data_IF_389975587774
#
_entry.id   IF_389975587774
#
_cell.length_a   1.000
_cell.length_b   1.000
_cell.length_c   1.000
_cell.angle_alpha   90.00
_cell.angle_beta   90.00
_cell.angle_gamma   90.00
#
_symmetry.space_group_name_H-M   'P 1'
#
loop_
_entity.id
_entity.type
_entity.pdbx_description
1 polymer ?
#
# COMPACT_ATOMS: atom_id res chain seq x y z
N UNK A 1 -0.40 40.66 -57.55
CA UNK A 1 0.25 39.90 -56.15
C UNK A 1 -0.54 38.88 -55.73
N UNK A 2 -0.07 37.66 -55.88
CA UNK A 2 -0.60 36.43 -55.59
C UNK A 2 -0.52 36.28 -54.27
N UNK A 3 -1.37 36.65 -53.07
CA UNK A 3 -1.11 36.17 -51.81
C UNK A 3 -1.19 34.75 -51.72
N UNK A 4 -0.77 33.98 -50.94
CA UNK A 4 -0.39 32.46 -50.89
C UNK A 4 -0.91 32.63 -49.47
N UNK A 5 -2.13 31.90 -49.14
CA UNK A 5 -2.47 31.88 -47.98
C UNK A 5 -1.88 30.10 -48.07
N UNK A 6 -1.37 29.96 -47.22
CA UNK A 6 -0.63 28.83 -46.56
C UNK A 6 -1.47 28.25 -45.11
N UNK A 7 -2.25 27.27 -45.61
CA UNK A 7 -2.81 26.53 -44.62
C UNK A 7 -1.88 26.20 -43.59
N UNK A 8 -1.25 26.82 -42.18
CA UNK A 8 -1.39 25.90 -41.32
C UNK A 8 -2.17 25.11 -40.81
N UNK A 9 -1.88 23.52 -41.07
CA UNK A 9 -2.51 22.53 -40.75
C UNK A 9 -1.46 22.35 -39.00
N UNK A 10 -2.78 22.83 -38.01
CA UNK A 10 -2.44 22.65 -37.19
C UNK A 10 -2.81 20.97 -36.68
N UNK A 11 -1.34 20.20 -36.57
CA UNK A 11 -1.65 19.19 -36.05
C UNK A 11 -1.86 18.51 -34.84
N UNK A 12 -3.55 18.40 -34.48
CA UNK A 12 -3.75 18.30 -32.95
C UNK A 12 -3.14 16.73 -32.54
N UNK A 13 -1.90 16.34 -32.44
CA UNK A 13 -1.87 15.48 -31.93
C UNK A 13 -2.64 14.65 -30.25
N UNK A 14 -3.49 13.94 -30.78
CA UNK A 14 -4.11 13.22 -29.75
C UNK A 14 -3.39 12.56 -28.90
N UNK A 15 -2.67 12.65 -28.26
CA UNK A 15 -2.11 11.56 -27.55
C UNK A 15 -2.78 11.11 -26.71
N UNK A 16 -4.14 9.87 -27.48
CA UNK A 16 -4.03 8.94 -26.44
C UNK A 16 -3.25 7.76 -25.63
N UNK A 17 -3.73 9.00 -24.54
CA UNK A 17 -3.23 8.38 -23.21
C UNK A 17 -3.74 6.46 -23.22
N UNK A 18 -3.23 5.80 -23.60
CA UNK A 18 -3.94 4.51 -23.12
C UNK A 18 -3.59 3.91 -22.21
N UNK A 19 -4.84 4.21 -21.26
CA UNK A 19 -4.83 4.20 -19.82
C UNK A 19 -4.86 2.17 -20.23
N UNK A 20 -3.64 1.66 -19.50
CA UNK A 20 -3.91 0.35 -19.23
C UNK A 20 -4.91 -0.37 -18.31
N UNK A 21 -5.85 -0.92 -18.92
CA UNK A 21 -7.04 -1.66 -18.19
C UNK A 21 -6.33 -2.45 -17.14
N UNK A 22 -7.03 -2.48 -16.30
CA UNK A 22 -6.58 -3.41 -14.70
C UNK A 22 -7.45 -4.54 -15.37
N UNK A 23 -7.39 -5.64 -15.36
CA UNK A 23 -7.68 -6.84 -15.54
C UNK A 23 -8.00 -7.59 -13.76
N UNK A 24 -6.96 -7.50 -12.80
CA UNK A 24 -7.59 -7.97 -11.80
C UNK A 24 -7.29 -6.85 -10.63
N UNK A 25 -7.32 -7.32 -9.16
CA UNK A 25 -7.23 -6.27 -8.25
C UNK A 25 -6.71 -7.10 -7.19
N UNK A 26 -5.97 -6.79 -6.14
CA UNK A 26 -5.31 -7.68 -5.13
C UNK A 26 -4.97 -6.90 -3.55
N UNK A 27 -5.26 -7.28 -2.37
CA UNK A 27 -4.87 -6.92 -1.56
C UNK A 27 -3.27 -7.10 -1.39
N UNK A 28 -2.18 -6.39 -1.32
CA UNK A 28 -0.89 -6.78 -0.47
C UNK A 28 -0.59 -5.99 0.56
N UNK A 29 -0.54 -6.10 1.70
CA UNK A 29 -0.87 -5.82 3.37
C UNK A 29 0.53 -6.09 3.66
N UNK A 30 1.46 -5.09 4.59
CA UNK A 30 2.90 -5.49 4.68
C UNK A 30 2.68 -5.77 6.14
N UNK A 31 1.04 -5.71 6.89
CA UNK A 31 1.39 -6.29 7.91
C UNK A 31 -0.13 -7.14 7.88
N UNK A 32 0.03 -8.20 9.05
CA UNK A 32 -0.71 -9.21 9.49
C UNK A 32 -2.20 -8.98 10.17
N UNK A 33 -1.94 -7.80 11.31
CA UNK A 33 -2.95 -6.77 11.61
C UNK A 33 -3.28 -5.60 12.35
N UNK A 34 -4.00 -5.16 12.38
CA UNK A 34 -3.90 -3.47 12.31
C UNK A 34 -3.75 -2.44 13.41
N UNK A 35 -3.21 -2.15 13.56
CA UNK A 35 -2.79 -0.94 14.35
C UNK A 35 -4.13 0.15 15.28
N UNK A 36 -4.31 0.12 16.19
CA UNK A 36 -5.25 0.87 16.60
C UNK A 36 -4.69 2.65 17.09
N UNK A 37 -5.95 3.00 17.18
CA UNK A 37 -5.46 4.49 17.33
C UNK A 37 -4.56 5.35 16.50
N UNK A 38 -4.30 4.98 15.45
CA UNK A 38 -3.61 5.35 14.09
C UNK A 38 -4.06 5.34 12.72
N UNK A 39 -3.00 5.76 12.18
CA UNK A 39 -3.25 5.47 10.27
C UNK A 39 -2.54 4.10 9.47
N UNK A 40 -3.44 3.41 9.26
CA UNK A 40 -3.03 1.87 8.76
C UNK A 40 -3.34 1.93 6.94
N UNK A 41 -2.35 2.00 6.53
CA UNK A 41 -2.39 2.16 4.96
C UNK A 41 -2.72 0.94 4.18
N UNK A 42 -3.60 0.72 3.54
CA UNK A 42 -4.16 -0.27 2.59
C UNK A 42 -3.20 -0.84 1.04
N UNK A 43 -2.34 -1.61 0.85
CA UNK A 43 -2.52 -1.54 -0.21
C UNK A 43 -2.94 -2.23 -1.08
N UNK A 44 -3.22 -1.86 -2.43
CA UNK A 44 -4.54 -2.78 -3.44
C UNK A 44 -3.49 -2.40 -4.73
N UNK A 45 -3.07 -3.64 -5.38
CA UNK A 45 -2.17 -3.61 -6.52
C UNK A 45 -3.11 -4.39 -7.59
N UNK A 46 -3.38 -3.50 -8.62
CA UNK A 46 -4.06 -3.72 -9.89
C UNK A 46 -2.86 -4.29 -10.89
N UNK A 47 -3.50 -5.32 -11.33
CA UNK A 47 -3.05 -6.02 -12.53
C UNK A 47 -3.16 -5.45 -13.84
N UNK A 48 -2.19 -5.23 -14.49
CA UNK A 48 -2.55 -4.45 -16.03
C UNK A 48 -2.86 -5.69 -17.07
N UNK A 49 -3.46 -5.29 -18.06
CA UNK A 49 -3.63 -6.31 -19.32
C UNK A 49 -2.12 -6.86 -20.20
N UNK A 50 -1.11 -6.09 -19.79
CA UNK A 50 0.14 -6.37 -20.10
C UNK A 50 1.11 -6.86 -19.26
N UNK A 51 0.09 -7.50 -17.78
CA UNK A 51 0.85 -8.51 -17.19
C UNK A 51 1.57 -8.20 -15.82
N UNK A 52 1.39 -6.62 -16.09
CA UNK A 52 2.24 -5.78 -15.34
C UNK A 52 1.75 -5.43 -13.94
N UNK A 53 1.99 -5.27 -13.10
CA UNK A 53 1.92 -4.71 -11.34
C UNK A 53 1.87 -3.44 -10.93
N UNK A 54 1.09 -2.44 -10.88
CA UNK A 54 1.01 -1.01 -10.28
C UNK A 54 0.11 -0.56 -9.19
N UNK A 55 0.77 0.11 -7.79
CA UNK A 55 0.05 0.07 -6.76
C UNK A 55 -1.31 1.27 -7.05
N UNK A 56 -2.52 0.94 -6.58
CA UNK A 56 -3.72 1.37 -7.16
C UNK A 56 -4.11 2.71 -6.16
N UNK A 57 -4.55 3.61 -6.39
CA UNK A 57 -4.96 4.75 -4.75
C UNK A 57 -6.51 5.11 -4.65
N UNK A 58 -6.89 5.79 -3.94
CA UNK A 58 -8.02 6.28 -3.30
C UNK A 58 -8.94 6.60 -5.01
N UNK A 59 -7.76 7.27 -5.98
CA UNK A 59 -8.32 8.16 -7.34
C UNK A 59 -8.60 6.80 -8.10
N UNK A 60 -8.20 5.47 -7.83
CA UNK A 60 -8.46 3.79 -8.61
C UNK A 60 -9.61 3.13 -7.61
N UNK A 61 -9.80 3.43 -6.77
CA UNK A 61 -10.37 2.50 -5.74
C UNK A 61 -11.25 2.97 -4.34
N UNK A 62 -12.49 2.27 -4.59
CA UNK A 62 -13.55 2.83 -3.90
C UNK A 62 -13.29 1.83 -2.94
N UNK A 63 -13.00 2.35 -0.98
CA UNK A 63 -12.57 1.65 -0.38
C UNK A 63 -13.84 2.16 0.91
N UNK A 64 -13.76 0.66 0.97
CA UNK A 64 -14.98 1.04 2.59
C UNK A 64 -14.68 -0.45 3.49
N UNK A 65 -15.16 -0.06 5.49
CA UNK A 65 -14.53 -1.06 6.25
C UNK A 65 -16.02 -1.13 6.96
N UNK A 66 -15.73 -2.14 7.52
CA UNK A 66 -17.05 -2.31 8.48
C UNK A 66 -16.70 -1.43 9.57
N UNK A 67 -15.30 -1.26 10.26
CA UNK A 67 -15.16 -0.36 11.06
C UNK A 67 -14.05 0.43 10.52
N UNK A 68 -13.58 2.12 11.64
CA UNK A 68 -12.99 2.94 10.94
C UNK A 68 -13.42 3.45 10.15
N UNK A 69 -12.37 4.62 9.56
CA UNK A 69 -12.30 5.91 8.70
C UNK A 69 -11.62 5.63 7.54
N UNK A 70 -11.64 5.93 6.38
CA UNK A 70 -10.72 5.92 5.25
C UNK A 70 -10.56 7.81 4.65
N UNK A 71 -9.06 7.64 4.99
CA UNK A 71 -8.26 9.45 4.24
C UNK A 71 -7.78 8.24 3.10
N UNK A 72 -8.30 8.51 2.13
CA UNK A 72 -6.95 8.07 1.02
C UNK A 72 -6.93 6.68 1.11
N UNK A 73 -5.98 6.13 1.39
CA UNK A 73 -5.53 4.64 1.20
C UNK A 73 -5.66 4.33 2.61
N UNK A 74 -5.89 4.84 3.45
CA UNK A 74 -5.76 4.96 5.13
C UNK A 74 -6.86 4.87 5.65
N UNK A 75 -6.55 3.45 6.29
CA UNK A 75 -7.82 3.22 7.73
C UNK A 75 -7.68 3.50 8.80
N UNK A 76 -8.28 4.76 9.14
CA UNK A 76 -7.74 5.00 10.70
C UNK A 76 -8.99 4.68 11.48
N UNK A 77 -7.98 3.95 12.70
CA UNK A 77 -8.35 3.46 13.99
C UNK A 77 -8.69 4.14 14.93
N UNK A 78 -9.74 4.10 15.68
CA UNK A 78 -9.80 5.25 16.92
C UNK A 78 -8.79 3.99 17.94
N UNK A 79 -8.13 4.84 19.54
CA UNK A 79 -7.62 4.57 20.43
C UNK A 79 -8.15 3.26 21.27
N UNK A 80 -9.85 3.06 21.30
CA UNK A 80 -10.29 2.23 21.45
C UNK A 80 -11.21 1.76 20.91
N UNK A 81 -10.99 0.81 20.16
CA UNK A 81 -11.79 -0.06 19.05
C UNK A 81 -12.37 -0.57 19.68
N UNK A 82 -14.00 -1.27 19.56
CA UNK A 82 -14.86 -1.84 19.71
C UNK A 82 -15.31 -3.06 19.03
N UNK A 83 -14.59 -3.10 17.68
CA UNK A 83 -13.96 -4.10 16.92
C UNK A 83 -13.06 -5.29 16.75
N UNK A 84 -12.96 -6.12 16.84
CA UNK A 84 -11.88 -7.33 17.10
C UNK A 84 -11.20 -7.56 15.88
N UNK A 85 -12.10 -7.44 14.37
CA UNK A 85 -11.77 -7.75 13.52
C UNK A 85 -12.50 -6.24 12.10
N UNK A 86 -12.09 -5.77 11.21
CA UNK A 86 -12.42 -5.09 10.04
C UNK A 86 -12.28 -6.56 8.86
N UNK A 87 -13.53 -6.13 7.99
CA UNK A 87 -13.82 -6.28 6.82
C UNK A 87 -13.37 -5.06 6.14
N UNK A 88 -12.75 -5.21 5.02
CA UNK A 88 -12.42 -4.14 4.07
C UNK A 88 -12.57 -4.54 3.02
N UNK A 89 -13.43 -3.28 2.04
CA UNK A 89 -13.56 -3.86 0.14
C UNK A 89 -13.09 -2.92 -0.61
N UNK A 90 -12.38 -3.30 -1.13
CA UNK A 90 -11.91 -2.57 -2.59
C UNK A 90 -12.83 -2.61 -3.50
N UNK A 91 -13.04 -1.65 -4.20
CA UNK A 91 -13.73 -1.55 -5.63
C UNK A 91 -13.53 -0.82 -6.44
N UNK A 92 -12.41 -1.55 -7.97
CA UNK A 92 -12.58 -0.28 -8.93
C UNK A 92 -13.45 0.37 -9.07
N UNK A 93 -13.15 1.75 -9.36
CA UNK A 93 -13.86 3.11 -9.93
C UNK A 93 -14.06 2.52 -11.70
N UNK A 94 -13.14 2.50 -12.58
CA UNK A 94 -13.29 2.00 -13.25
C UNK A 94 -14.07 0.98 -13.94
N UNK A 95 -14.21 0.10 -13.17
CA UNK A 95 -14.70 -1.55 -13.45
C UNK A 95 -15.33 -1.78 -11.88
N UNK A 96 -16.57 -1.55 -11.94
CA UNK A 96 -16.97 -1.97 -10.30
C UNK A 96 -17.13 -3.55 -10.34
N UNK A 97 -17.67 -4.14 -11.38
CA UNK A 97 -17.33 -5.39 -11.43
C UNK A 97 -16.58 -5.86 -10.67
N UNK A 98 -15.02 -5.75 -10.76
CA UNK A 98 -13.42 -6.19 -10.20
C UNK A 98 -13.71 -5.11 -8.48
N UNK A 99 -13.70 -6.41 -7.70
CA UNK A 99 -13.76 -6.01 -6.27
C UNK A 99 -12.94 -7.33 -5.78
N UNK A 100 -12.75 -6.77 -4.23
CA UNK A 100 -12.00 -7.45 -3.50
C UNK A 100 -12.20 -7.51 -2.20
N UNK A 101 -12.28 -8.59 -1.12
CA UNK A 101 -12.62 -7.77 0.35
C UNK A 101 -11.74 -9.00 1.38
N UNK A 102 -11.09 -8.96 2.10
CA UNK A 102 -10.20 -8.90 2.59
C UNK A 102 -10.61 -8.40 4.44
N UNK A 103 -11.04 -10.04 5.42
CA UNK A 103 -10.89 -9.63 6.83
C UNK A 103 -9.49 -9.64 7.74
N UNK A 104 -9.32 -8.73 8.62
CA UNK A 104 -8.31 -8.36 8.91
C UNK A 104 -8.30 -8.04 10.79
N UNK A 105 -7.57 -8.47 11.37
CA UNK A 105 -7.74 -8.29 12.98
C UNK A 105 -6.89 -6.53 13.30
N UNK A 106 -7.62 -6.59 14.42
CA UNK A 106 -7.25 -5.37 15.62
C UNK A 106 -6.39 -6.31 16.00
N UNK A 107 -4.63 -5.40 16.07
CA UNK A 107 -4.13 -5.48 16.95
C UNK A 107 -4.05 -5.17 18.17
N UNK A 108 -4.26 -6.33 19.48
CA UNK A 108 -4.54 -6.35 21.05
C UNK A 108 -3.39 -5.42 21.69
N UNK A 109 -2.30 -5.91 21.87
CA UNK A 109 -1.00 -5.71 22.45
C UNK A 109 -0.73 -4.42 21.12
N UNK A 110 -0.56 -3.42 22.33
CA UNK A 110 0.61 -2.41 21.68
C UNK A 110 2.49 -2.93 21.29
N UNK A 111 2.83 -2.56 20.33
CA UNK A 111 4.30 -2.98 19.63
C UNK A 111 5.49 -2.92 21.10
N UNK A 112 5.36 -4.04 21.66
CA UNK A 112 6.26 -3.58 22.74
C UNK A 112 7.52 -3.72 22.24
N UNK A 113 8.02 -3.42 20.99
CA UNK A 113 9.39 -3.27 20.39
C UNK A 113 9.69 -2.14 21.11
N UNK A 114 9.75 -1.77 22.32
CA UNK A 114 11.45 -0.94 22.32
C UNK A 114 12.57 -1.65 21.85
N UNK A 115 12.34 -0.79 20.71
CA UNK A 115 14.09 -1.15 19.64
C UNK A 115 14.70 -0.88 20.88
N UNK A 116 15.68 -2.12 20.99
CA UNK A 116 17.11 -1.88 21.61
C UNK A 116 17.74 -0.69 21.60
N UNK A 117 18.39 0.19 22.66
CA UNK A 117 19.08 1.28 22.34
C UNK A 117 20.69 0.86 21.98
N UNK A 118 21.21 1.76 21.19
CA UNK A 118 22.67 1.27 21.02
C UNK A 118 23.02 0.89 21.75
N UNK A 119 23.20 0.76 22.86
CA UNK A 119 23.79 0.73 24.34
C UNK A 119 23.81 -0.89 24.24
N UNK A 120 22.46 -1.29 24.32
CA UNK A 120 21.94 -2.67 24.54
C UNK A 120 22.51 -3.58 23.47
N UNK A 121 22.27 -2.86 22.47
CA UNK A 121 23.03 -3.37 20.86
C UNK A 121 24.81 -3.98 20.91
N UNK A 122 25.18 -2.64 21.66
CA UNK A 122 26.47 -2.69 21.93
C UNK A 122 27.25 -3.60 23.03
N UNK A 123 26.47 -3.97 24.08
CA UNK A 123 26.69 -4.73 25.18
C UNK A 123 26.20 -6.56 25.05
N UNK A 124 25.33 -6.48 24.03
CA UNK A 124 25.15 -8.03 23.50
C UNK A 124 26.35 -8.23 22.31
N UNK A 125 27.06 -7.64 21.15
CA UNK A 125 28.28 -8.10 20.66
C UNK A 125 29.10 -9.39 21.25
N UNK A 126 29.37 -10.29 20.65
CA UNK A 126 30.11 -11.36 20.81
C UNK A 126 31.21 -11.35 21.08
N UNK A 127 32.02 -11.19 21.93
CA UNK A 127 33.05 -10.81 22.03
C UNK A 127 34.11 -11.33 21.34
N UNK A 128 35.07 -11.02 20.42
CA UNK A 128 35.56 -11.71 19.23
C UNK A 128 36.89 -12.34 19.39
N UNK A 129 36.93 -12.11 20.51
CA UNK A 129 38.57 -12.74 20.69
C UNK A 129 38.35 -13.72 21.89
N UNK A 130 38.37 -15.35 21.04
CA UNK A 130 37.97 -16.47 21.58
C UNK A 130 39.68 -16.66 21.16
N UNK A 131 41.03 -16.53 21.69
CA UNK A 131 42.45 -17.44 21.52
C UNK A 131 42.01 -18.57 22.03
N UNK A 132 42.29 -19.49 20.80
CA UNK A 132 42.55 -20.79 20.45
C UNK A 132 43.86 -21.00 21.64
N UNK A 133 43.46 -21.81 22.73
CA UNK A 133 44.77 -22.00 23.83
C UNK A 133 45.05 -23.44 22.90
N UNK A 134 45.70 -23.40 21.76
CA UNK A 134 46.39 -24.91 21.61
C UNK A 134 46.82 -25.51 23.25
N UNK A 135 46.32 -26.49 23.46
CA UNK A 135 47.57 -26.87 24.30
C UNK A 135 48.34 -28.17 23.87
N UNK A 136 48.98 -28.34 24.50
CA UNK A 136 50.55 -29.64 24.63
C UNK A 136 49.97 -30.58 25.09
#
# INVERSE_FOLDING_TARGET
>A
MKQIFLPIILILSTFLSNAQKIDSISFHLYTDSLKKGTHNYINVDGKTSDGKWKPLTAKDITFTASYGTFEGNELILPADPTAEKITIKAVLKSDPALWKEITIWIKKKPDDELLPTTDEILKNKPDKNGKSKRGN
#
